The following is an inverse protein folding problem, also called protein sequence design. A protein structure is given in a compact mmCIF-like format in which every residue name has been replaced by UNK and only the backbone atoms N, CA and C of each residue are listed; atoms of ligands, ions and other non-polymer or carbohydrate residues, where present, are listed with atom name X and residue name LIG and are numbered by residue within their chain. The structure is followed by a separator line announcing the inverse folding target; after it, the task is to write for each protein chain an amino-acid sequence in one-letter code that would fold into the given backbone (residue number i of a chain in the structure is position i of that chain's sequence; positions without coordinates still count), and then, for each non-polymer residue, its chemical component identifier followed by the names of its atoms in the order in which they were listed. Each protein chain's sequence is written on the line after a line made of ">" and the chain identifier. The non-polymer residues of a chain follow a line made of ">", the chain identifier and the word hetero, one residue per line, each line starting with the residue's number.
data_IF_084856766429
#
_entry.id   IF_084856766429
#
_cell.length_a   1.000
_cell.length_b   1.000
_cell.length_c   1.000
_cell.angle_alpha   90.00
_cell.angle_beta   90.00
_cell.angle_gamma   90.00
#
_symmetry.space_group_name_H-M   'P 1'
#
loop_
_entity.id
_entity.type
_entity.pdbx_description
1 polymer ?
#
# COMPACT_ATOMS: atom_id res chain seq x y z
N UNK A 1 -21.95 -0.37 24.99
CA UNK A 1 -21.69 0.34 23.80
C UNK A 1 -20.30 0.58 24.04
N UNK A 2 -19.54 -0.40 23.68
CA UNK A 2 -17.80 -0.24 23.91
C UNK A 2 -17.59 0.17 22.03
N UNK A 3 -18.12 1.21 21.38
CA UNK A 3 -17.49 1.71 20.17
C UNK A 3 -16.12 1.54 20.05
N UNK A 4 -15.54 0.24 19.85
CA UNK A 4 -14.03 0.14 19.06
C UNK A 4 -13.83 0.56 17.78
N UNK A 5 -12.76 1.96 18.09
CA UNK A 5 -12.21 2.42 17.01
C UNK A 5 -11.37 1.29 16.85
N UNK A 6 -11.75 0.22 15.99
CA UNK A 6 -11.24 -0.86 15.62
C UNK A 6 -10.23 -0.24 14.19
N UNK A 7 -9.17 -0.37 13.97
CA UNK A 7 -8.15 0.02 13.62
C UNK A 7 -8.71 0.69 11.84
N UNK A 8 -8.02 1.67 11.70
CA UNK A 8 -8.20 2.07 9.97
C UNK A 8 -6.78 1.61 9.39
N UNK A 9 -6.76 0.24 9.51
CA UNK A 9 -5.88 -0.36 8.91
C UNK A 9 -6.20 -1.11 7.88
N UNK A 10 -6.53 -1.39 6.52
CA UNK A 10 -6.61 -1.67 5.47
C UNK A 10 -5.89 -3.19 5.21
N UNK A 11 -6.76 -3.90 6.13
CA UNK A 11 -6.49 -5.82 5.83
C UNK A 11 -6.92 -6.21 4.71
N UNK A 12 -5.88 -6.16 3.69
CA UNK A 12 -6.59 -6.61 2.72
C UNK A 12 -5.04 -6.85 1.11
N UNK A 13 -3.99 -8.03 1.76
CA UNK A 13 -3.12 -8.51 0.80
C UNK A 13 -3.33 -8.30 -0.57
N UNK A 14 -4.41 -9.09 -1.30
CA UNK A 14 -4.86 -9.18 -2.40
C UNK A 14 -4.53 -8.02 -3.40
N UNK A 15 -5.62 -7.16 -2.01
CA UNK A 15 -5.96 -5.43 -2.58
C UNK A 15 -4.77 -4.63 -2.62
N UNK A 16 -3.94 -4.51 -1.71
CA UNK A 16 -2.54 -3.64 -1.96
C UNK A 16 -1.95 -3.85 -2.61
N UNK A 17 -2.00 -5.51 -2.91
CA UNK A 17 -0.94 -5.92 -4.53
C UNK A 17 -1.66 -5.66 -5.50
N UNK A 18 -3.09 -5.59 -6.04
CA UNK A 18 -3.42 -4.91 -6.78
C UNK A 18 -3.26 -3.51 -6.93
N UNK A 19 -3.47 -3.18 -6.17
CA UNK A 19 -3.15 -1.84 -5.54
C UNK A 19 -2.08 -0.79 -6.67
N UNK A 20 -0.87 -1.46 -5.97
CA UNK A 20 -0.07 -1.38 -6.59
C UNK A 20 0.57 -1.90 -7.78
N UNK A 21 0.23 -2.84 -8.05
CA UNK A 21 0.14 -3.42 -9.65
C UNK A 21 -0.58 -2.30 -10.32
N UNK A 22 -1.86 -2.06 -10.22
CA UNK A 22 -2.64 -0.62 -10.94
C UNK A 22 -1.32 0.11 -11.52
N UNK A 23 -1.08 0.93 -10.08
CA UNK A 23 -0.03 2.66 -9.74
C UNK A 23 1.00 2.13 -10.46
N UNK A 24 1.82 1.11 -10.29
CA UNK A 24 3.16 0.92 -10.74
C UNK A 24 3.05 0.31 -12.49
N UNK A 25 2.04 -0.28 -12.85
CA UNK A 25 2.11 -0.72 -14.07
C UNK A 25 2.66 0.18 -15.40
N UNK A 26 3.03 1.80 -15.63
CA UNK A 26 3.36 2.44 -16.05
C UNK A 26 4.68 2.88 -15.85
N UNK A 27 5.29 2.44 -14.51
CA UNK A 27 6.61 2.68 -14.38
C UNK A 27 7.40 1.91 -13.73
N UNK A 28 8.83 1.93 -13.25
CA UNK A 28 9.49 0.67 -12.73
C UNK A 28 9.15 1.06 -11.69
N UNK A 29 9.46 0.22 -10.22
CA UNK A 29 9.25 0.17 -9.35
C UNK A 29 10.58 1.25 -8.56
N UNK A 30 11.46 1.19 -9.03
CA UNK A 30 11.98 2.41 -7.89
C UNK A 30 11.67 4.25 -8.58
N UNK A 31 10.74 4.38 -9.47
CA UNK A 31 10.03 5.66 -10.29
C UNK A 31 8.65 5.71 -8.97
N UNK A 32 8.08 4.39 -9.13
CA UNK A 32 7.18 4.23 -7.98
C UNK A 32 7.37 4.54 -6.34
N UNK A 33 8.47 3.77 -6.12
CA UNK A 33 8.58 4.18 -4.73
C UNK A 33 8.80 5.48 -4.37
N UNK A 34 9.36 5.99 -5.60
CA UNK A 34 9.43 8.03 -5.62
C UNK A 34 8.40 8.53 -5.71
N UNK A 35 7.09 8.09 -6.29
CA UNK A 35 6.02 9.19 -6.53
C UNK A 35 5.44 8.57 -5.27
N UNK A 36 5.61 7.61 -4.87
CA UNK A 36 4.62 7.38 -3.80
C UNK A 36 5.38 7.80 -2.45
N UNK A 37 6.29 7.90 -2.60
CA UNK A 37 7.47 9.09 -1.46
C UNK A 37 7.54 7.60 -0.36
N UNK A 38 7.37 6.12 -0.59
CA UNK A 38 7.90 4.90 0.32
C UNK A 38 9.00 4.38 -0.51
N UNK A 39 9.86 3.40 0.93
CA UNK A 39 10.51 2.52 0.46
C UNK A 39 10.32 1.57 -0.22
N UNK A 40 11.38 1.39 -1.02
CA UNK A 40 10.97 0.24 -2.26
C UNK A 40 11.11 -0.80 -1.63
N UNK A 41 11.73 -0.91 -0.37
CA UNK A 41 11.83 -2.41 0.24
C UNK A 41 10.39 -2.51 1.20
N UNK A 42 9.92 -1.33 1.59
CA UNK A 42 8.44 -1.52 2.08
C UNK A 42 7.69 -2.06 0.82
N UNK A 43 7.55 -1.23 -0.28
CA UNK A 43 6.40 -1.53 -1.18
C UNK A 43 6.54 -3.22 -1.36
N UNK A 44 8.09 -4.22 -1.76
CA UNK A 44 8.25 -5.48 -1.80
C UNK A 44 7.53 -6.24 -0.94
N UNK A 45 7.83 -5.22 0.20
CA UNK A 45 7.85 -6.80 1.42
C UNK A 45 5.75 -6.39 1.74
N UNK A 46 5.20 -5.80 1.32
CA UNK A 46 3.41 -5.79 0.53
C UNK A 46 3.33 -6.85 -0.05
N UNK A 47 4.47 -6.62 -1.63
CA UNK A 47 4.17 -7.67 -2.71
C UNK A 47 4.49 -9.09 -2.49
N UNK A 48 5.33 -9.48 -1.44
CA UNK A 48 5.62 -10.85 -1.01
C UNK A 48 4.61 -11.03 -0.29
N UNK A 49 3.54 -10.17 0.17
CA UNK A 49 2.51 -10.60 1.21
C UNK A 49 3.00 -10.95 2.77
N UNK A 50 4.63 -10.07 2.97
CA UNK A 50 5.16 -10.38 4.27
C UNK A 50 4.55 -9.19 5.36
N UNK A 51 3.72 -8.22 4.53
CA UNK A 51 2.67 -6.45 5.02
C UNK A 51 1.42 -6.90 4.35
N UNK A 52 0.70 -7.29 5.45
CA UNK A 52 -0.79 -7.79 4.69
C UNK A 52 -1.73 -6.56 4.99
N UNK A 53 -1.30 -5.59 6.21
CA UNK A 53 -1.83 -4.44 6.59
C UNK A 53 -0.92 -3.09 6.64
N UNK A 54 -1.71 -2.01 6.09
CA UNK A 54 -1.21 -0.83 6.10
C UNK A 54 -2.13 0.36 6.85
N UNK A 55 -1.80 1.48 7.12
CA UNK A 55 -2.31 2.40 7.69
C UNK A 55 -3.52 3.11 6.20
N UNK A 56 -4.22 3.89 6.32
CA UNK A 56 -5.28 4.47 5.71
C UNK A 56 -3.86 5.70 4.71
N UNK A 57 -3.33 5.91 5.46
CA UNK A 57 -1.75 7.59 4.63
C UNK A 57 -1.63 6.46 3.39
N UNK A 58 -0.67 5.73 3.93
CA UNK A 58 0.23 4.78 3.39
C UNK A 58 -1.07 3.85 1.97
N UNK A 59 -1.86 3.81 2.42
CA UNK A 59 -2.41 3.14 1.14
C UNK A 59 -3.11 4.00 -0.02
N UNK A 60 -3.46 5.39 0.91
CA UNK A 60 -3.81 6.23 -0.44
C UNK A 60 -2.13 6.59 -0.69
N UNK A 61 -0.78 6.82 -0.41
CA UNK A 61 0.53 6.71 -1.12
C UNK A 61 0.55 5.91 -2.27
N UNK A 62 0.39 4.13 -1.93
CA UNK A 62 0.53 3.47 -2.78
C UNK A 62 -0.86 3.31 -3.88
N UNK A 63 -1.74 4.18 -3.81
CA UNK A 63 -2.90 4.12 -4.67
C UNK A 63 -2.53 5.66 -5.85
N UNK A 64 -1.16 6.10 -5.57
CA UNK A 64 -1.03 7.49 -6.63
C UNK A 64 -2.15 8.01 -6.44
N UNK A 65 -2.99 7.94 -5.72
CA UNK A 65 -4.59 9.02 -6.09
C UNK A 65 -4.34 9.97 -4.80
N UNK A 66 -4.34 11.44 -5.49
CA UNK A 66 -4.69 12.12 -4.69
C UNK A 66 -5.61 12.89 -4.42
#
# INVERSE_FOLDING_TARGET
>A
MIEGTESSKIKNSDKLIETIRRASGYMSLDDYATATGLDKEFIFRILKGEIEEVDSETFKKLSLKQ
#
